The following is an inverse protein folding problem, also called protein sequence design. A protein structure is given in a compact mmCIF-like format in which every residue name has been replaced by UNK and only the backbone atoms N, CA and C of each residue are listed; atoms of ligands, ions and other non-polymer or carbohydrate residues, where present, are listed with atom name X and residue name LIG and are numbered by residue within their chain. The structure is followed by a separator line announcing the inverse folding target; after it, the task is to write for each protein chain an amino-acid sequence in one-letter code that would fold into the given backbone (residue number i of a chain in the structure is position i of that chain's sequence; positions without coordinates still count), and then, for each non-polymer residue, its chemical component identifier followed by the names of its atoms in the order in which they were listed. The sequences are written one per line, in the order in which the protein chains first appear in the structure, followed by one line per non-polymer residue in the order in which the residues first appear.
data_IF_100727829851
#
_entry.id   IF_100727829851
#
_cell.length_a   1.000
_cell.length_b   1.000
_cell.length_c   1.000
_cell.angle_alpha   90.00
_cell.angle_beta   90.00
_cell.angle_gamma   90.00
#
_symmetry.space_group_name_H-M   'P 1'
#
loop_
_entity.id
_entity.type
_entity.pdbx_description
1 polymer ?
#
# COMPACT_ATOMS: atom_id res chain seq x y z
N UNK A 1 -6.68 -18.82 20.81
CA UNK A 1 -6.80 -18.80 19.29
C UNK A 1 -5.35 -19.02 19.11
N UNK A 2 -4.92 -20.25 18.22
CA UNK A 2 -3.09 -20.57 17.68
C UNK A 2 -3.04 -19.43 16.62
N UNK A 3 -2.11 -18.92 16.14
CA UNK A 3 -1.90 -17.83 14.96
C UNK A 3 -2.79 -18.47 13.77
N UNK A 4 -2.31 -19.94 13.40
CA UNK A 4 -3.07 -20.46 11.92
C UNK A 4 -4.78 -20.97 12.09
N UNK A 5 -5.22 -20.01 12.93
CA UNK A 5 -6.88 -20.01 13.09
C UNK A 5 -7.42 -18.34 12.95
N UNK A 6 -6.13 -17.58 13.04
CA UNK A 6 -6.54 -16.40 12.25
C UNK A 6 -6.98 -15.99 11.10
N UNK A 7 -8.29 -15.36 11.36
CA UNK A 7 -9.26 -15.46 9.57
C UNK A 7 -8.29 -14.62 8.81
N UNK A 8 -8.48 -14.72 7.54
CA UNK A 8 -7.53 -14.20 6.44
C UNK A 8 -7.89 -12.57 6.47
N UNK A 9 -8.61 -12.05 6.74
CA UNK A 9 -9.20 -10.54 7.10
C UNK A 9 -7.88 -9.90 8.57
N UNK A 10 -7.73 -10.95 9.56
CA UNK A 10 -7.26 -10.61 10.73
C UNK A 10 -5.62 -10.96 10.43
N UNK A 11 -5.25 -11.58 9.55
CA UNK A 11 -3.83 -11.93 8.85
C UNK A 11 -3.34 -10.61 8.14
N UNK A 12 -4.54 -10.09 7.11
CA UNK A 12 -4.25 -9.12 6.45
C UNK A 12 -4.22 -7.59 7.21
N UNK A 13 -4.80 -7.76 8.42
CA UNK A 13 -4.91 -6.15 8.77
C UNK A 13 -3.46 -6.32 10.08
N UNK A 14 -2.66 -7.55 10.57
CA UNK A 14 -1.98 -7.47 11.24
C UNK A 14 -0.52 -6.90 10.38
N UNK A 15 -0.80 -7.54 8.99
CA UNK A 15 0.48 -7.47 8.17
C UNK A 15 0.52 -6.10 7.61
N UNK A 16 -0.74 -5.39 7.36
CA UNK A 16 -0.72 -4.19 6.86
C UNK A 16 -0.46 -2.50 7.62
N UNK A 17 -0.23 -2.86 9.21
CA UNK A 17 0.27 -2.53 10.25
C UNK A 17 1.63 -1.97 9.80
N UNK A 18 1.59 -0.54 9.82
CA UNK A 18 2.74 0.58 9.74
C UNK A 18 2.32 2.11 10.76
N UNK A 19 3.18 1.57 12.07
CA UNK A 19 2.58 3.20 12.89
C UNK A 19 3.02 4.28 12.27
N UNK A 20 3.81 4.42 11.58
CA UNK A 20 4.34 5.80 11.03
C UNK A 20 3.33 6.54 10.07
N UNK A 21 2.55 5.41 9.12
CA UNK A 21 1.97 5.55 7.91
C UNK A 21 0.40 5.59 8.19
N UNK A 22 0.18 4.95 9.05
CA UNK A 22 -1.83 4.82 9.65
C UNK A 22 -1.98 4.93 10.83
N UNK A 23 -3.04 5.38 11.36
CA UNK A 23 -3.66 5.59 12.94
C UNK A 23 -3.82 4.25 13.61
N UNK A 24 -4.54 3.45 12.62
CA UNK A 24 -5.41 2.28 13.50
C UNK A 24 -4.78 1.44 14.28
N UNK A 25 -3.33 1.44 13.66
CA UNK A 25 -2.46 0.10 14.41
C UNK A 25 -2.24 -0.33 15.82
N UNK A 26 -2.62 0.55 16.41
CA UNK A 26 -2.99 -0.06 18.34
C UNK A 26 -4.55 -0.46 17.87
N UNK A 27 -5.44 -0.05 17.65
CA UNK A 27 -6.81 -0.74 17.56
C UNK A 27 -6.94 -1.95 16.94
N UNK A 28 -6.00 -2.28 15.81
CA UNK A 28 -5.85 -3.79 15.26
C UNK A 28 -5.46 -4.34 15.97
N UNK A 29 -4.18 -3.82 17.16
CA UNK A 29 -3.54 -5.22 17.80
C UNK A 29 -4.36 -5.31 19.16
N UNK A 30 -5.19 -4.24 20.06
CA UNK A 30 -5.73 -4.43 20.55
C UNK A 30 -6.97 -6.12 20.56
N UNK A 31 -7.46 -5.72 19.21
CA UNK A 31 -8.47 -6.29 18.63
C UNK A 31 -8.15 -7.59 18.51
N UNK A 32 -7.12 -8.16 17.90
CA UNK A 32 -6.14 -9.71 17.86
C UNK A 32 -5.85 -10.05 18.50
N UNK A 33 -4.57 -9.41 19.28
CA UNK A 33 -3.59 -10.42 20.09
C UNK A 33 -4.30 -11.08 21.25
N UNK A 34 -5.16 -9.87 21.12
CA UNK A 34 -6.08 -10.82 23.03
C UNK A 34 -6.39 -12.26 22.94
N UNK A 35 -6.96 -12.05 21.54
CA UNK A 35 -7.56 -13.65 21.24
C UNK A 35 -6.99 -14.86 21.27
N UNK A 36 -5.32 -14.44 20.55
CA UNK A 36 -4.27 -15.24 20.61
C UNK A 36 -3.71 -16.28 21.97
N UNK A 37 -3.33 -16.96 21.95
CA UNK A 37 -2.24 -17.75 22.93
C UNK A 37 -0.91 -17.28 22.86
N UNK A 38 -0.01 -17.13 24.17
CA UNK A 38 1.26 -16.64 24.50
C UNK A 38 2.36 -16.94 23.55
N UNK A 39 2.12 -17.97 22.95
CA UNK A 39 3.00 -18.91 21.62
C UNK A 39 3.08 -18.06 20.64
N UNK A 40 1.05 -17.88 20.38
CA UNK A 40 0.91 -17.17 19.06
C UNK A 40 1.29 -15.77 18.74
N UNK A 41 1.26 -15.12 19.66
CA UNK A 41 1.59 -13.24 20.34
C UNK A 41 2.89 -13.35 20.20
N UNK A 42 3.98 -13.85 20.59
CA UNK A 42 5.31 -14.62 20.41
C UNK A 42 5.88 -14.49 19.01
N UNK A 43 4.98 -15.41 18.14
CA UNK A 43 4.90 -15.50 16.77
C UNK A 43 5.04 -14.33 16.21
N UNK A 44 3.79 -13.96 16.47
CA UNK A 44 2.94 -12.83 15.64
C UNK A 44 4.27 -11.20 15.76
N UNK A 45 4.42 -11.20 16.87
CA UNK A 45 5.74 -10.01 17.09
C UNK A 45 7.09 -10.33 16.48
N UNK A 46 7.43 -11.98 16.49
CA UNK A 46 8.83 -11.97 15.87
C UNK A 46 8.62 -11.80 14.48
N UNK A 47 7.27 -12.25 13.69
CA UNK A 47 7.45 -12.16 12.47
C UNK A 47 6.75 -11.05 11.74
N UNK A 48 6.18 -10.52 12.06
CA UNK A 48 5.29 -9.16 11.41
C UNK A 48 5.66 -7.92 12.39
N UNK A 49 5.71 -7.74 13.75
CA UNK A 49 5.31 -6.35 14.49
C UNK A 49 7.59 -5.77 14.56
N UNK A 50 7.82 -7.00 14.69
CA UNK A 50 9.24 -6.58 15.30
C UNK A 50 10.00 -5.77 13.84
N UNK A 51 9.33 -6.29 12.79
CA UNK A 51 9.52 -6.02 11.17
C UNK A 51 9.42 -4.45 10.83
N UNK A 52 8.18 -4.53 11.67
CA UNK A 52 7.01 -2.83 11.17
C UNK A 52 7.99 -2.04 12.95
N UNK A 53 8.90 -1.86 13.25
CA UNK A 53 9.44 -0.94 14.24
C UNK A 53 8.08 -1.02 15.41
N UNK A 54 7.69 -2.55 15.95
CA UNK A 54 6.93 -2.11 16.98
C UNK A 54 7.58 -3.12 17.94
N UNK A 55 8.02 -2.43 19.12
CA UNK A 55 8.46 -3.63 20.18
C UNK A 55 7.83 -4.60 21.16
N UNK A 56 8.60 -5.13 22.02
CA UNK A 56 7.88 -6.77 22.19
C UNK A 56 6.48 -5.85 23.21
N UNK A 57 6.83 -4.84 24.00
CA UNK A 57 5.50 -4.29 24.37
C UNK A 57 4.27 -3.25 24.11
N UNK A 58 4.30 -3.35 22.55
CA UNK A 58 3.53 -2.84 21.80
C UNK A 58 3.78 -1.52 21.72
N UNK A 59 5.29 -0.88 21.68
CA UNK A 59 5.25 0.45 21.35
C UNK A 59 6.21 0.89 20.13
N UNK A 60 5.82 1.90 19.78
CA UNK A 60 6.29 2.26 18.29
C UNK A 60 7.54 2.81 18.18
N UNK A 61 8.44 1.75 17.65
CA UNK A 61 10.27 2.52 17.57
C UNK A 61 10.24 3.48 16.49
N UNK A 62 10.29 4.71 16.92
CA UNK A 62 10.56 5.52 16.00
C UNK A 62 12.07 5.60 15.16
N UNK A 63 11.69 5.06 13.82
CA UNK A 63 13.10 4.75 13.35
C UNK A 63 14.28 6.03 12.89
N UNK A 64 14.78 5.66 12.78
CA UNK A 64 16.21 7.14 12.25
C UNK A 64 15.55 7.93 11.02
N UNK A 65 15.37 9.14 11.36
CA UNK A 65 15.40 10.14 10.56
C UNK A 65 16.26 10.01 9.35
N UNK A 66 16.30 10.88 8.39
CA UNK A 66 17.21 11.08 7.04
C UNK A 66 19.09 11.74 7.63
N UNK A 67 17.92 12.83 8.51
CA UNK A 67 19.64 13.36 8.56
C UNK A 67 20.49 13.03 9.89
N UNK A 68 19.75 11.96 10.50
CA UNK A 68 20.38 11.21 11.24
C UNK A 68 21.37 10.07 10.96
N UNK A 69 20.59 9.70 9.99
CA UNK A 69 21.12 8.01 9.38
C UNK A 69 22.41 8.99 8.63
N UNK A 70 22.58 10.40 7.76
CA UNK A 70 23.37 10.81 7.18
C UNK A 70 24.65 11.42 8.15
N UNK A 71 24.08 11.62 9.04
CA UNK A 71 25.56 11.99 10.43
C UNK A 71 26.13 10.83 10.79
N UNK A 72 25.09 9.55 11.29
CA UNK A 72 26.08 8.32 11.98
C UNK A 72 26.68 7.61 10.79
N UNK A 73 26.42 7.57 9.52
CA UNK A 73 26.89 6.58 8.48
C UNK A 73 27.30 7.09 7.43
N UNK A 74 28.62 7.20 7.75
CA UNK A 74 29.61 7.14 6.40
C UNK A 74 28.98 6.55 5.02
N UNK A 75 28.32 7.31 4.18
CA UNK A 75 27.98 6.86 2.63
C UNK A 75 29.24 6.39 2.07
N UNK A 76 29.40 5.72 1.36
CA UNK A 76 31.08 6.03 0.72
C UNK A 76 30.94 6.23 -1.00
N UNK A 77 29.75 5.38 -1.14
CA UNK A 77 29.34 6.10 -2.55
C UNK A 77 28.64 7.01 -3.12
N UNK A 78 29.84 7.78 -3.71
CA UNK A 78 29.41 9.62 -4.28
C UNK A 78 27.59 9.89 -4.68
N UNK A 79 27.22 9.30 -5.33
CA UNK A 79 26.08 9.11 -6.22
C UNK A 79 24.93 8.40 -4.99
N UNK A 80 25.09 7.94 -4.00
CA UNK A 80 24.09 7.50 -3.18
C UNK A 80 24.10 8.61 -2.16
N UNK A 81 24.90 9.04 -1.92
CA UNK A 81 25.31 10.49 -0.38
C UNK A 81 24.77 11.73 -1.79
N UNK A 82 25.06 12.05 -2.75
CA UNK A 82 24.17 13.28 -3.35
C UNK A 82 23.22 13.19 -3.39
N UNK A 83 22.30 11.91 -3.84
CA UNK A 83 20.63 11.75 -3.65
C UNK A 83 20.33 11.66 -2.27
N UNK A 84 20.73 11.35 -1.70
CA UNK A 84 20.75 11.35 0.04
C UNK A 84 20.32 12.75 0.37
N UNK A 85 21.55 13.64 0.23
CA UNK A 85 22.11 15.04 0.11
C UNK A 85 20.53 15.62 -0.25
N UNK A 86 20.17 15.84 -1.72
CA UNK A 86 18.90 16.23 -2.65
C UNK A 86 17.70 15.80 -1.92
N UNK A 87 17.68 14.56 -1.41
CA UNK A 87 16.32 14.08 -0.60
C UNK A 87 16.13 14.72 0.83
N UNK A 88 17.49 14.94 1.64
CA UNK A 88 17.06 15.72 2.41
C UNK A 88 16.50 17.60 2.36
N UNK A 89 17.23 18.18 1.52
CA UNK A 89 17.01 19.29 1.28
C UNK A 89 15.81 19.23 1.12
N UNK A 90 14.94 18.80 0.27
CA UNK A 90 13.24 18.60 -0.08
C UNK A 90 13.03 18.45 0.80
N UNK A 91 13.31 17.64 2.12
CA UNK A 91 12.36 17.39 3.13
C UNK A 91 12.44 18.46 4.24
N UNK A 92 13.63 19.24 4.01
CA UNK A 92 14.05 20.27 5.21
C UNK A 92 13.12 21.66 4.60
N UNK A 93 12.79 21.24 3.23
CA UNK A 93 12.22 22.76 2.20
C UNK A 93 10.46 22.60 3.13
N UNK A 94 9.84 23.86 4.04
CA UNK A 94 8.80 23.69 4.74
C UNK A 94 7.82 24.29 3.88
N UNK A 95 7.50 24.87 2.60
CA UNK A 95 6.55 25.57 1.82
C UNK A 95 4.76 25.37 2.53
N UNK A 96 3.91 26.31 2.88
CA UNK A 96 2.70 26.18 3.73
C UNK A 96 2.17 25.23 2.44
N UNK A 97 2.16 25.04 1.16
CA UNK A 97 1.36 24.52 -0.03
C UNK A 97 2.32 23.97 -0.64
N UNK A 98 1.68 23.15 -1.50
CA UNK A 98 2.53 22.18 -2.33
C UNK A 98 1.70 21.68 -3.51
N UNK A 99 1.71 21.45 -5.14
CA UNK A 99 0.95 20.86 -6.05
C UNK A 99 1.34 19.55 -5.46
N UNK A 100 0.06 18.52 -5.84
CA UNK A 100 0.27 17.30 -5.85
C UNK A 100 0.88 16.63 -6.57
N UNK A 101 0.44 17.21 -8.08
CA UNK A 101 1.04 16.25 -8.95
C UNK A 101 2.82 16.98 -8.98
N UNK A 102 3.37 17.78 -8.64
CA UNK A 102 4.34 18.25 -9.17
C UNK A 102 5.32 17.62 -7.36
N UNK A 103 4.35 17.29 -6.73
CA UNK A 103 4.98 16.73 -5.40
C UNK A 103 5.48 14.55 -5.73
N UNK A 104 4.13 14.23 -6.76
CA UNK A 104 4.26 13.07 -7.28
C UNK A 104 5.85 13.05 -8.30
N UNK A 105 5.78 13.89 -8.92
CA UNK A 105 6.46 13.53 -10.31
C UNK A 105 8.44 13.90 -9.32
N UNK A 106 8.33 14.47 -8.55
CA UNK A 106 9.13 14.93 -7.96
C UNK A 106 10.10 13.49 -6.80
N UNK A 107 8.91 13.35 -6.25
CA UNK A 107 9.10 12.02 -5.53
C UNK A 107 9.31 10.64 -5.85
N UNK A 108 8.40 10.58 -6.85
CA UNK A 108 9.02 8.95 -7.25
C UNK A 108 10.17 9.42 -8.62
N UNK A 109 10.72 10.37 -9.13
CA UNK A 109 12.16 10.67 -10.21
C UNK A 109 12.70 10.59 -8.47
N UNK A 110 13.12 11.11 -7.27
CA UNK A 110 14.47 10.84 -7.07
C UNK A 110 14.11 9.31 -6.52
N UNK A 111 13.26 8.36 -6.25
CA UNK A 111 13.27 7.10 -5.56
C UNK A 111 13.85 6.47 -6.62
N UNK A 112 13.00 6.74 -7.86
CA UNK A 112 13.82 5.80 -9.18
C UNK A 112 15.09 6.03 -9.40
N UNK A 113 15.79 7.55 -9.74
CA UNK A 113 16.85 7.60 -9.30
C UNK A 113 18.08 6.65 -8.40
N UNK A 114 17.36 6.95 -7.18
CA UNK A 114 17.74 6.08 -5.85
C UNK A 114 18.45 4.34 -6.27
N UNK A 115 16.99 4.41 -7.30
CA UNK A 115 17.30 2.86 -7.35
C UNK A 115 18.06 2.16 -8.36
N UNK A 116 18.29 3.26 -9.39
CA UNK A 116 18.88 2.98 -10.31
C UNK A 116 20.54 3.40 -10.83
N UNK A 117 20.56 3.92 -9.44
CA UNK A 117 22.12 3.64 -9.44
C UNK A 117 23.23 2.55 -9.34
N UNK A 118 24.24 2.59 -9.61
CA UNK A 118 24.66 1.57 -10.41
C UNK A 118 25.75 1.15 -8.46
N UNK A 119 25.39 0.23 -8.09
CA UNK A 119 26.40 -0.12 -6.91
C UNK A 119 27.08 -1.34 -7.09
N UNK A 120 26.93 -2.12 -8.22
CA UNK A 120 27.80 -3.15 -7.84
C UNK A 120 27.05 -4.29 -6.72
N UNK A 121 28.09 -5.01 -6.32
CA UNK A 121 27.64 -6.40 -5.42
C UNK A 121 27.89 -6.08 -4.23
N UNK A 122 28.23 -4.61 -3.88
CA UNK A 122 28.63 -3.77 -2.66
C UNK A 122 27.48 -3.96 -1.32
N UNK A 123 27.52 -4.77 -0.60
CA UNK A 123 26.59 -5.19 0.47
C UNK A 123 26.04 -3.60 0.95
N UNK A 124 27.25 -3.40 1.15
CA UNK A 124 27.37 -2.34 2.40
C UNK A 124 26.67 -0.67 1.61
N UNK A 125 27.11 -0.85 0.37
CA UNK A 125 26.01 0.16 -0.63
C UNK A 125 24.74 -0.30 -0.58
N UNK A 126 24.07 -1.70 -1.12
CA UNK A 126 22.91 -1.88 -1.10
C UNK A 126 22.55 -1.86 0.36
N UNK A 127 22.69 -1.91 1.66
CA UNK A 127 22.16 -1.34 2.86
C UNK A 127 22.21 0.17 2.83
N UNK A 128 23.20 1.25 2.23
CA UNK A 128 22.82 2.26 2.44
C UNK A 128 22.04 2.64 1.52
N UNK A 129 21.52 2.14 0.43
CA UNK A 129 20.32 2.42 -0.59
C UNK A 129 19.08 1.89 0.03
N UNK A 130 19.29 1.02 1.21
CA UNK A 130 17.96 0.50 1.56
C UNK A 130 17.62 1.72 2.61
N UNK A 131 18.45 1.69 3.51
CA UNK A 131 18.35 2.61 4.66
C UNK A 131 17.94 4.23 4.23
N UNK A 132 18.40 4.26 3.43
CA UNK A 132 18.16 6.11 3.18
C UNK A 132 17.17 6.29 2.28
N UNK A 133 16.31 5.15 1.43
CA UNK A 133 14.95 4.96 0.96
C UNK A 133 13.84 5.11 2.27
N UNK A 134 14.18 4.26 3.24
CA UNK A 134 13.24 3.74 4.36
C UNK A 134 13.09 4.93 5.57
N UNK A 135 14.82 5.59 5.70
CA UNK A 135 14.63 7.12 5.98
C UNK A 135 13.84 8.20 5.53
N UNK A 136 14.17 8.30 4.54
CA UNK A 136 13.28 9.22 3.23
C UNK A 136 12.12 9.37 3.35
N UNK A 137 11.26 7.95 2.62
CA UNK A 137 9.89 7.61 2.91
C UNK A 137 9.35 7.70 4.42
N UNK A 138 10.05 8.18 5.43
CA UNK A 138 9.23 7.98 7.14
C UNK A 138 9.16 9.78 7.12
N UNK A 139 10.30 10.03 6.39
CA UNK A 139 10.22 11.53 7.12
C UNK A 139 9.20 12.40 6.06
N UNK A 140 9.03 12.04 4.38
CA UNK A 140 8.30 12.42 3.45
C UNK A 140 6.94 12.48 4.21
N UNK A 141 6.86 10.95 4.29
CA UNK A 141 4.92 10.69 5.31
C UNK A 141 4.85 12.02 6.72
N UNK A 142 5.86 11.84 7.50
CA UNK A 142 5.90 13.25 8.37
C UNK A 142 5.20 14.95 7.52
N UNK A 143 6.31 14.56 6.87
CA UNK A 143 6.65 16.23 5.91
C UNK A 143 4.93 16.46 4.87
N UNK A 144 4.65 15.29 4.60
CA UNK A 144 2.78 15.47 4.01
C UNK A 144 2.05 15.45 5.26
N UNK A 145 1.94 15.29 6.40
CA UNK A 145 1.02 15.80 7.46
C UNK A 145 1.05 17.14 7.53
N UNK A 146 2.02 17.97 7.35
CA UNK A 146 2.43 19.13 7.56
C UNK A 146 2.31 20.36 6.26
N UNK A 147 2.35 19.69 5.37
CA UNK A 147 2.00 20.57 4.15
C UNK A 147 0.26 20.43 3.53
N UNK A 148 -0.20 21.65 2.99
CA UNK A 148 -1.57 21.96 2.39
C UNK A 148 -1.14 21.25 0.92
N UNK A 149 -1.86 20.52 0.69
CA UNK A 149 -1.58 19.79 -0.98
C UNK A 149 -2.54 20.69 -1.83
N UNK A 150 -2.07 20.98 -2.62
CA UNK A 150 -3.04 21.53 -3.76
C UNK A 150 -3.42 20.25 -4.92
N UNK A 151 -4.89 20.19 -4.56
CA UNK A 151 -5.31 18.61 -5.44
C UNK A 151 -6.17 19.44 -6.75
N UNK A 152 -6.19 18.76 -7.53
CA UNK A 152 -6.53 19.15 -8.76
C UNK A 152 -8.42 18.42 -9.13
N UNK A 153 -9.66 19.55 -9.37
CA UNK A 153 -10.39 18.81 -9.48
C UNK A 153 -10.72 17.29 -10.34
N UNK A 154 -11.24 16.62 -10.28
CA UNK A 154 -11.56 15.52 -11.31
C UNK A 154 -13.25 14.90 -10.77
N UNK A 155 -13.41 14.09 -11.59
CA UNK A 155 -14.43 13.38 -11.68
C UNK A 155 -14.20 12.34 -10.15
N UNK A 156 -13.27 11.78 -9.56
CA UNK A 156 -13.21 11.14 -8.37
C UNK A 156 -13.46 11.89 -6.81
N UNK A 157 -13.67 13.25 -7.22
CA UNK A 157 -13.80 14.16 -6.17
C UNK A 157 -12.73 13.83 -5.30
N UNK A 158 -11.24 13.97 -5.69
CA UNK A 158 -10.25 13.52 -4.78
C UNK A 158 -10.02 15.16 -3.88
N UNK A 159 -9.80 14.48 -2.80
CA UNK A 159 -9.35 15.75 -1.74
C UNK A 159 -8.16 15.40 -0.99
N UNK A 160 -7.57 16.65 -0.48
CA UNK A 160 -6.27 16.47 0.29
C UNK A 160 -6.10 15.33 1.25
N UNK A 161 -6.89 15.05 2.10
CA UNK A 161 -6.92 14.31 3.12
C UNK A 161 -6.98 12.72 2.06
N UNK A 162 -7.85 12.54 1.45
CA UNK A 162 -7.87 11.21 0.69
C UNK A 162 -6.33 11.13 0.15
N UNK A 163 -5.77 11.86 -0.80
CA UNK A 163 -4.48 12.21 -1.23
C UNK A 163 -3.42 12.09 -0.11
N UNK A 164 -3.58 12.64 1.06
CA UNK A 164 -2.26 12.82 2.04
C UNK A 164 -2.49 10.81 2.63
N UNK A 165 -4.05 10.34 2.20
CA UNK A 165 -3.85 9.28 3.18
C UNK A 165 -3.73 8.34 2.11
N UNK A 166 -3.54 8.01 0.34
CA UNK A 166 -3.06 7.12 -0.35
C UNK A 166 -1.40 7.07 -0.20
N UNK A 167 -0.93 8.83 -0.54
CA UNK A 167 0.33 9.39 -0.46
C UNK A 167 1.00 7.64 0.75
N UNK A 168 0.27 7.99 1.99
CA UNK A 168 1.27 7.35 3.12
C UNK A 168 0.67 5.80 3.42
N UNK A 169 -0.37 5.83 3.23
CA UNK A 169 -0.69 4.62 3.43
C UNK A 169 -1.12 3.43 2.09
N UNK A 170 -1.01 3.71 0.81
CA UNK A 170 -0.78 3.30 -0.23
C UNK A 170 0.81 3.23 -0.92
N UNK A 171 1.40 4.51 -1.22
CA UNK A 171 2.38 4.46 -2.31
C UNK A 171 3.87 4.27 -1.45
N UNK A 172 3.71 5.26 0.03
CA UNK A 172 4.75 5.17 0.63
C UNK A 172 5.04 3.94 1.73
N UNK A 173 3.90 3.09 2.17
CA UNK A 173 3.95 2.04 2.56
C UNK A 173 4.23 0.44 1.62
N UNK A 174 3.63 0.70 0.33
CA UNK A 174 4.34 -0.26 -0.55
C UNK A 174 5.92 0.01 -0.95
N UNK A 175 6.70 1.12 -0.72
CA UNK A 175 7.52 0.98 -1.21
C UNK A 175 8.74 0.99 -0.12
N UNK A 176 8.40 0.83 1.05
CA UNK A 176 8.77 0.06 2.46
C UNK A 176 8.62 -1.13 2.45
N UNK A 177 7.63 -1.50 2.05
CA UNK A 177 6.89 -3.39 2.68
C UNK A 177 7.63 -3.95 1.53
N UNK A 178 7.58 -3.54 0.17
CA UNK A 178 7.65 -4.00 -1.27
C UNK A 178 6.93 -5.47 -1.25
N UNK A 179 7.55 -6.65 -1.17
CA UNK A 179 7.06 -7.95 -1.20
C UNK A 179 6.01 -8.07 -0.12
N UNK A 180 6.37 -7.88 1.27
CA UNK A 180 5.58 -7.96 2.44
C UNK A 180 4.59 -7.39 1.96
N UNK A 181 4.32 -6.09 0.99
CA UNK A 181 2.90 -5.30 0.82
C UNK A 181 1.71 -6.07 0.57
N UNK A 182 0.83 -5.20 1.19
CA UNK A 182 -0.80 -6.66 1.39
C UNK A 182 -1.97 -6.05 0.42
N UNK A 183 -1.89 -6.00 -0.46
CA UNK A 183 -3.57 -5.94 -1.13
C UNK A 183 -4.30 -6.90 -1.48
N UNK A 184 -5.93 -6.83 -1.43
CA UNK A 184 -6.71 -7.62 -2.16
C UNK A 184 -6.75 -7.84 -3.62
N UNK A 185 -6.28 -8.99 -3.75
CA UNK A 185 -6.45 -9.19 -5.60
C UNK A 185 -8.32 -9.72 -5.92
N UNK A 186 -8.99 -9.41 -7.36
CA UNK A 186 -9.93 -9.78 -7.36
C UNK A 186 -10.81 -11.14 -7.00
N UNK A 187 -9.44 -12.05 -7.24
CA UNK A 187 -9.67 -13.48 -7.11
C UNK A 187 -9.56 -13.70 -5.76
N UNK A 188 -8.75 -13.02 -4.66
CA UNK A 188 -9.04 -13.26 -3.44
C UNK A 188 -10.67 -12.84 -2.75
N UNK A 189 -10.82 -11.90 -3.50
CA UNK A 189 -12.27 -11.54 -2.95
C UNK A 189 -13.18 -12.29 -3.20
N UNK A 190 -13.37 -12.45 -4.47
CA UNK A 190 -14.45 -13.20 -5.00
C UNK A 190 -14.51 -14.52 -4.72
N UNK A 191 -13.48 -15.76 -3.90
CA UNK A 191 -13.37 -16.18 -3.36
C UNK A 191 -13.31 -16.48 -1.88
N UNK A 192 -13.35 -15.46 -1.17
CA UNK A 192 -13.57 -15.08 -0.03
C UNK A 192 -15.40 -14.35 0.30
N UNK A 193 -15.99 -15.25 1.66
CA UNK A 193 -17.10 -14.37 2.02
C UNK A 193 -16.58 -13.48 3.34
N UNK A 194 -15.99 -12.66 2.44
CA UNK A 194 -15.41 -11.35 2.84
C UNK A 194 -16.60 -10.59 3.65
N UNK A 195 -17.26 -10.73 4.89
CA UNK A 195 -18.28 -9.71 5.19
C UNK A 195 -18.30 -8.64 5.31
N UNK A 196 -16.43 -8.94 5.82
CA UNK A 196 -16.12 -7.24 5.67
C UNK A 196 -16.11 -6.00 4.41
N UNK A 197 -15.93 -6.24 3.21
CA UNK A 197 -15.87 -5.81 2.11
C UNK A 197 -17.34 -5.48 2.33
N UNK A 198 -17.97 -3.75 1.17
CA UNK A 198 -18.68 -4.21 0.66
C UNK A 198 -19.30 -4.11 -0.26
N UNK A 199 -20.69 -4.88 -0.41
CA UNK A 199 -21.21 -5.62 -1.82
C UNK A 199 -20.99 -5.00 -3.05
N UNK A 200 -20.75 -3.90 -3.38
CA UNK A 200 -20.35 -2.73 -4.36
C UNK A 200 -19.12 -2.93 -4.68
N UNK A 201 -18.17 -3.44 -4.02
CA UNK A 201 -16.30 -4.21 -4.36
C UNK A 201 -16.55 -5.56 -4.58
N UNK A 202 -17.27 -6.38 -3.68
CA UNK A 202 -17.67 -7.77 -3.57
C UNK A 202 -18.00 -8.18 -5.31
N UNK A 203 -18.84 -7.21 -5.96
CA UNK A 203 -19.92 -7.25 -6.95
C UNK A 203 -19.19 -7.17 -8.11
N UNK A 204 -18.04 -5.94 -8.25
CA UNK A 204 -17.28 -5.57 -8.90
C UNK A 204 -16.04 -6.03 -9.30
N UNK A 205 -15.59 -7.18 -8.14
CA UNK A 205 -14.04 -7.95 -8.61
C UNK A 205 -14.79 -8.92 -8.89
N UNK A 206 -15.73 -9.56 -9.01
CA UNK A 206 -16.58 -10.68 -10.42
C UNK A 206 -16.47 -10.55 -11.59
N UNK A 207 -16.25 -8.66 -12.04
CA UNK A 207 -16.32 -8.10 -13.27
C UNK A 207 -14.72 -8.03 -13.47
N UNK A 208 -14.24 -7.31 -12.76
CA UNK A 208 -12.88 -6.63 -13.56
C UNK A 208 -11.54 -7.13 -12.57
N UNK A 209 -10.46 -6.84 -12.83
CA UNK A 209 -9.55 -6.98 -12.14
C UNK A 209 -8.55 -5.86 -11.36
N UNK A 210 -8.44 -5.83 -10.34
CA UNK A 210 -8.46 -4.41 -9.53
C UNK A 210 -7.32 -5.32 -8.27
N UNK A 211 -6.37 -4.54 -7.64
CA UNK A 211 -6.29 -4.73 -6.02
C UNK A 211 -7.61 -4.04 -5.21
N UNK A 212 -7.52 -4.19 -3.95
CA UNK A 212 -7.90 -3.39 -3.04
C UNK A 212 -7.31 -3.41 -1.71
N UNK A 213 -7.28 -1.91 -1.30
CA UNK A 213 -5.99 -1.39 -0.54
C UNK A 213 -7.27 -0.77 0.36
N UNK A 214 -7.49 -1.50 2.01
CA UNK A 214 -8.06 -0.99 2.99
C UNK A 214 -7.38 -0.23 3.67
N UNK A 215 -7.77 1.20 3.86
CA UNK A 215 -7.14 2.08 5.00
C UNK A 215 -8.37 2.29 6.02
N UNK A 216 -7.67 3.18 7.27
CA UNK A 216 -8.66 3.28 8.14
C UNK A 216 -10.28 3.40 7.27
N UNK A 217 -9.86 5.26 6.82
CA UNK A 217 -11.04 5.57 6.43
C UNK A 217 -11.70 5.38 4.58
N UNK A 218 -10.51 4.50 4.04
CA UNK A 218 -10.89 4.61 2.89
C UNK A 218 -10.86 3.23 2.15
N UNK A 219 -10.86 2.61 1.43
CA UNK A 219 -10.91 1.56 0.58
C UNK A 219 -10.38 2.01 -0.92
N UNK A 220 -9.29 2.22 -1.14
CA UNK A 220 -8.46 2.09 -2.60
C UNK A 220 -8.82 0.57 -3.22
N UNK A 221 -9.71 1.46 -4.73
CA UNK A 221 -9.89 0.18 -5.97
C UNK A 221 -8.58 0.58 -6.68
N UNK A 222 -8.01 -0.35 -6.99
CA UNK A 222 -6.20 -0.28 -8.31
C UNK A 222 -6.18 -0.98 -9.18
N UNK A 223 -6.19 -0.20 -10.44
CA UNK A 223 -6.71 -0.92 -11.64
C UNK A 223 -5.38 -1.21 -11.73
N UNK A 224 -4.77 -2.67 -12.27
CA UNK A 224 -3.60 -3.09 -12.58
C UNK A 224 -3.03 -2.46 -13.83
N UNK A 225 -1.29 -2.67 -13.64
CA UNK A 225 -0.75 -1.29 -15.02
C UNK A 225 -0.30 -2.54 -16.17
N UNK A 226 -1.01 -1.44 -16.71
CA UNK A 226 -0.81 -1.76 -18.49
C UNK A 226 0.06 -2.43 -18.90
N UNK A 227 1.53 -1.86 -18.83
CA UNK A 227 2.89 -1.85 -18.93
C UNK A 227 3.39 -2.76 -17.81
N UNK A 228 4.24 -3.48 -18.57
CA UNK A 228 5.28 -4.60 -18.04
C UNK A 228 6.94 -3.71 -16.93
N UNK A 229 6.40 -3.89 -15.78
CA UNK A 229 7.07 -3.14 -14.53
C UNK A 229 6.46 -1.21 -14.43
N UNK A 230 5.65 -1.03 -15.07
CA UNK A 230 4.71 0.46 -14.19
C UNK A 230 4.06 -0.42 -12.72
N UNK A 231 4.48 0.68 -11.75
CA UNK A 231 3.79 0.47 -10.01
C UNK A 231 2.65 0.50 -10.22
N UNK A 232 1.52 0.15 -10.23
CA UNK A 232 0.01 0.07 -9.87
C UNK A 232 -0.17 1.07 -8.47
N UNK A 233 0.64 0.86 -7.96
CA UNK A 233 0.27 1.97 -6.51
C UNK A 233 1.35 3.58 -6.65
N UNK A 234 1.42 3.80 -7.96
CA UNK A 234 2.36 4.89 -8.24
C UNK A 234 1.29 6.44 -8.18
N UNK A 235 1.50 7.12 -7.23
CA UNK A 235 0.75 8.62 -6.90
C UNK A 235 0.61 9.34 -8.35
N UNK A 236 1.25 9.63 -9.18
CA UNK A 236 1.47 9.87 -10.25
C UNK A 236 -0.24 9.51 -11.17
N UNK A 237 -0.42 8.39 -11.04
CA UNK A 237 -1.41 7.38 -11.22
C UNK A 237 -2.51 7.91 -10.49
N UNK A 238 -2.23 7.54 -10.10
CA UNK A 238 -3.21 7.90 -8.87
C UNK A 238 -4.11 9.62 -8.93
N UNK A 239 -3.23 10.15 -8.97
CA UNK A 239 -3.71 11.84 -9.10
C UNK A 239 -3.85 12.27 -10.84
N UNK A 240 -3.73 11.13 -11.52
CA UNK A 240 -4.28 11.41 -13.46
C UNK A 240 -5.33 10.95 -13.37
N UNK A 241 -6.40 11.24 -14.37
CA UNK A 241 -7.74 11.38 -14.78
C UNK A 241 -7.20 11.39 -16.37
N UNK A 242 -7.40 10.23 -17.06
CA UNK A 242 -7.17 9.74 -18.58
C UNK A 242 -8.01 9.93 -19.16
N UNK A 243 -8.31 11.15 -19.62
CA UNK A 243 -9.18 12.27 -20.74
C UNK A 243 -8.61 11.94 -22.13
N UNK A 244 -9.36 11.15 -23.21
CA UNK A 244 -9.28 11.43 -24.49
C UNK A 244 -9.48 12.90 -25.16
N UNK A 245 -9.15 12.91 -25.83
CA UNK A 245 -8.98 14.60 -26.36
C UNK A 245 -10.30 15.36 -26.65
N UNK A 246 -11.36 14.79 -26.34
CA UNK A 246 -12.88 14.76 -26.29
C UNK A 246 -13.32 14.62 -24.76
N UNK A 247 -13.25 15.66 -23.94
CA UNK A 247 -14.22 15.34 -22.48
C UNK A 247 -15.38 14.29 -22.11
N UNK A 248 -15.52 13.76 -23.18
CA UNK A 248 -16.38 12.05 -23.29
C UNK A 248 -16.14 10.97 -22.64
N UNK A 249 -14.93 10.34 -22.30
CA UNK A 249 -14.25 9.34 -21.74
C UNK A 249 -12.93 9.62 -20.75
N UNK A 250 -13.52 9.40 -19.76
CA UNK A 250 -12.11 9.80 -18.70
C UNK A 250 -11.98 8.36 -18.28
N UNK A 251 -11.18 7.82 -18.35
CA UNK A 251 -10.93 6.35 -17.93
C UNK A 251 -9.97 6.71 -15.95
N UNK A 252 -10.36 5.98 -15.88
CA UNK A 252 -10.00 6.21 -14.21
C UNK A 252 -8.71 4.67 -13.97
N UNK A 253 -7.46 4.94 -13.15
CA UNK A 253 -7.16 3.99 -12.81
C UNK A 253 -6.88 3.64 -11.76
N UNK A 254 -7.50 4.54 -10.47
CA UNK A 254 -8.02 4.24 -8.88
C UNK A 254 -9.60 4.80 -9.01
N UNK A 255 -9.81 4.43 -7.88
CA UNK A 255 -11.72 4.94 -7.44
C UNK A 255 -11.28 4.63 -5.83
N UNK A 256 -12.02 5.55 -5.22
CA UNK A 256 -11.55 5.60 -3.55
C UNK A 256 -13.08 5.52 -3.48
N UNK A 257 -13.27 4.87 -1.94
CA UNK A 257 -15.04 4.55 -0.99
C UNK A 257 -14.34 5.02 -0.61
N UNK A 258 -15.09 6.06 0.25
CA UNK A 258 -15.11 6.45 1.52
C UNK A 258 -15.85 5.44 2.73
N UNK A 259 -15.09 5.16 3.89
CA UNK A 259 -16.27 4.26 4.64
C UNK A 259 -17.33 4.58 5.54
N UNK A 260 -17.00 6.20 5.80
CA UNK A 260 -18.30 6.56 6.29
C UNK A 260 -19.64 7.60 5.54
N UNK A 261 -19.64 7.04 4.00
CA UNK A 261 -20.83 7.54 3.61
C UNK A 261 -21.29 6.20 2.28
N UNK A 262 -20.95 5.35 2.92
CA UNK A 262 -21.01 3.92 2.34
C UNK A 262 -22.41 3.46 2.32
N UNK A 263 -23.76 4.12 2.87
CA UNK A 263 -24.58 4.01 3.27
C UNK A 263 -25.50 5.16 2.64
N UNK A 264 -24.72 6.21 1.93
CA UNK A 264 -25.26 7.53 1.12
C UNK A 264 -25.36 6.73 -0.04
N UNK A 265 -27.49 6.97 -0.58
CA UNK A 265 -27.35 6.48 -1.77
C UNK A 265 -26.91 7.48 -3.12
N UNK A 266 -26.63 8.87 -2.89
CA UNK A 266 -26.31 9.90 -4.05
C UNK A 266 -24.74 9.38 -3.57
N UNK A 267 -24.18 9.27 -3.18
CA UNK A 267 -22.35 8.84 -2.85
C UNK A 267 -22.12 7.34 -3.60
N UNK A 268 -22.97 6.22 -3.14
CA UNK A 268 -22.84 5.22 -4.05
C UNK A 268 -22.83 4.99 -5.64
N UNK A 269 -23.96 6.06 -5.88
CA UNK A 269 -24.24 6.39 -6.99
C UNK A 269 -23.38 6.36 -8.11
N UNK A 270 -22.64 7.72 -7.33
CA UNK A 270 -21.03 8.40 -7.72
C UNK A 270 -20.05 7.30 -7.94
N UNK A 271 -19.74 6.53 -6.67
CA UNK A 271 -18.70 5.23 -6.77
C UNK A 271 -19.03 4.72 -7.97
N UNK A 272 -20.57 4.33 -8.01
CA UNK A 272 -21.05 3.34 -9.45
C UNK A 272 -20.58 3.96 -10.66
N UNK A 273 -20.59 5.22 -10.87
CA UNK A 273 -20.24 5.91 -12.00
C UNK A 273 -18.65 5.62 -12.34
N UNK A 274 -17.80 5.72 -11.25
CA UNK A 274 -16.52 5.84 -11.23
C UNK A 274 -15.99 4.68 -11.12
N UNK A 275 -16.45 3.60 -10.88
CA UNK A 275 -15.93 2.05 -11.23
C UNK A 275 -16.51 1.55 -12.00
N UNK A 276 -17.30 2.42 -12.73
CA UNK A 276 -17.95 1.57 -14.20
C UNK A 276 -16.29 2.12 -15.28
N UNK A 277 -15.85 3.58 -14.93
CA UNK A 277 -14.54 4.03 -15.78
C UNK A 277 -13.37 3.59 -15.10
N UNK A 278 -13.09 2.47 -14.39
CA UNK A 278 -11.99 2.45 -13.57
C UNK A 278 -11.45 1.35 -14.60
N UNK A 279 -10.06 1.50 -15.09
CA UNK A 279 -9.60 0.72 -16.68
C UNK A 279 -8.74 -0.39 -15.85
N UNK A 280 -9.18 -1.70 -16.32
CA UNK A 280 -8.81 -2.49 -16.10
C UNK A 280 -8.23 -3.44 -17.18
N UNK A 281 -7.08 -3.74 -17.27
CA UNK A 281 -6.55 -4.84 -18.18
C UNK A 281 -7.25 -5.98 -18.37
N UNK A 282 -8.05 -6.31 -18.85
CA UNK A 282 -8.59 -7.71 -19.62
C UNK A 282 -8.14 -8.04 -20.80
N UNK A 283 -6.90 -7.54 -20.97
CA UNK A 283 -6.27 -7.38 -22.31
C UNK A 283 -5.54 -9.27 -21.85
N UNK A 284 -6.57 -9.65 -22.44
CA UNK A 284 -5.83 -11.46 -23.27
C UNK A 284 -5.31 -12.56 -22.44
N UNK A 285 -5.46 -12.47 -21.32
CA UNK A 285 -5.48 -14.05 -20.22
C UNK A 285 -6.72 -14.99 -20.80
N UNK A 286 -6.59 -16.00 -21.24
CA UNK A 286 -7.71 -16.74 -21.79
C UNK A 286 -8.14 -17.53 -20.29
N UNK A 287 -9.23 -17.41 -20.46
CA UNK A 287 -10.66 -17.76 -19.64
C UNK A 287 -9.98 -18.79 -18.93
N UNK A 288 -9.49 -19.86 -19.79
CA UNK A 288 -8.60 -21.11 -19.02
C UNK A 288 -7.95 -20.99 -18.18
N UNK A 289 -6.73 -20.13 -18.12
CA UNK A 289 -5.61 -19.56 -17.73
C UNK A 289 -6.13 -18.88 -16.34
N UNK A 290 -7.21 -18.56 -16.32
CA UNK A 290 -7.88 -17.65 -15.40
C UNK A 290 -8.40 -18.75 -14.64
N UNK A 291 -9.19 -19.67 -15.27
CA UNK A 291 -9.83 -20.56 -13.98
C UNK A 291 -8.90 -21.53 -13.90
N UNK A 292 -7.63 -22.13 -14.45
CA UNK A 292 -6.55 -22.99 -13.41
C UNK A 292 -5.88 -22.21 -12.52
N UNK A 293 -5.78 -20.69 -12.42
CA UNK A 293 -5.22 -20.02 -11.53
C UNK A 293 -6.32 -20.29 -10.49
N UNK A 294 -7.30 -19.89 -10.69
CA UNK A 294 -9.08 -19.82 -10.07
C UNK A 294 -8.43 -21.14 -9.17
N UNK A 295 -8.71 -22.50 -9.75
CA UNK A 295 -8.78 -23.89 -9.89
C UNK A 295 -7.31 -23.99 -8.53
N UNK A 296 -6.22 -23.40 -8.68
CA UNK A 296 -4.81 -23.83 -8.79
C UNK A 296 -5.17 -22.96 -7.02
N UNK A 297 -5.49 -21.79 -6.92
CA UNK A 297 -5.63 -20.93 -5.69
C UNK A 297 -6.98 -21.07 -4.91
N UNK A 298 -7.84 -22.23 -5.40
CA UNK A 298 -8.87 -22.89 -4.83
C UNK A 298 -8.08 -24.14 -3.99
N UNK A 299 -7.28 -24.76 -4.49
CA UNK A 299 -6.84 -25.92 -4.13
C UNK A 299 -5.59 -25.68 -3.12
N UNK A 300 -4.82 -25.15 -3.26
CA UNK A 300 -4.34 -24.40 -2.30
C UNK A 300 -5.06 -23.79 -0.90
N UNK A 301 -6.16 -23.23 -1.20
CA UNK A 301 -6.44 -22.89 0.32
C UNK A 301 -7.68 -23.68 0.58
N UNK A 302 -8.61 -24.37 -0.21
CA UNK A 302 -9.30 -26.12 0.94
C UNK A 302 -8.29 -27.31 0.79
N UNK A 303 -7.29 -27.01 0.38
CA UNK A 303 -6.75 -28.76 0.67
C UNK A 303 -5.16 -27.99 0.98
N UNK A 304 -4.18 -27.28 0.80
CA UNK A 304 -3.17 -27.04 1.07
C UNK A 304 -2.79 -26.39 2.71
N UNK A 305 -3.44 -25.38 2.34
CA UNK A 305 -3.44 -24.34 3.78
C UNK A 305 -3.66 -25.49 4.61
N UNK A 306 -5.07 -26.14 4.90
CA UNK A 306 -5.45 -26.88 5.81
C UNK A 306 -4.38 -27.71 6.47
N UNK A 307 -3.64 -28.17 5.14
CA UNK A 307 -2.77 -29.43 5.67
C UNK A 307 -1.99 -28.99 6.45
N UNK A 308 -1.52 -27.93 5.90
CA UNK A 308 -0.10 -27.23 6.95
C UNK A 308 -0.63 -26.55 8.10
N UNK A 309 -1.93 -26.51 8.34
CA UNK A 309 -2.35 -26.39 9.54
C UNK A 309 -2.21 -26.79 10.60
N UNK A 310 -2.81 -28.44 10.24
CA UNK A 310 -2.74 -29.26 11.03
C UNK A 310 -1.40 -29.57 12.02
N UNK A 311 -1.79 -30.19 13.30
CA UNK A 311 -0.22 -30.15 13.66
C UNK A 311 0.17 -31.54 13.04
N UNK A 312 1.76 -31.21 13.24
CA UNK A 312 2.38 -32.93 12.76
C UNK A 312 2.53 -33.70 13.93
N UNK A 313 1.92 -34.53 13.83
CA UNK A 313 1.64 -35.75 14.86
C UNK A 313 2.52 -36.24 14.58
N UNK A 314 3.65 -36.25 15.73
CA UNK A 314 4.67 -37.00 15.88
C UNK A 314 3.97 -37.91 16.39
#
# INVERSE_FOLDING_TARGET
MYVYELSEYQVYQLKSIDPALGGNWKTILISILPQLDIPSRKSVYEKILSKRNISPNFTYIIPDDLRSLLSKTAIRHRELKAIAIQMLKFIESKPDSYDAIELADKVEAMIDYLNRIDIGDHILDQKSRESIKKAFLYDLAFWIDNVNLIVQPGIRHLNTDIVKTYFKEVFIKQKIQGRDFRAWDSTDIDFQEQDNLPDIIKREAKRKKFFVIESERYWFLIGIADKSRQNPYSIKRFLHEDGGSNDLFVYLTHVVIRKELIDEESYIRHVKYCTSRLYTLDAGVSDTIIKFIAEAQHLCKTQIIPLLKKELKK
#
